data_IF_256303779070
#
_entry.id   IF_256303779070
#
_cell.length_a   1.000
_cell.length_b   1.000
_cell.length_c   1.000
_cell.angle_alpha   90.00
_cell.angle_beta   90.00
_cell.angle_gamma   90.00
#
_symmetry.space_group_name_H-M   'P 1'
#
loop_
_entity.id
_entity.type
_entity.pdbx_description
1 polymer ?
#
# COMPACT_ATOMS: atom_id res chain seq x y z
N UNK A 1 -19.88 -8.53 16.03
CA UNK A 1 -18.79 -7.85 15.26
C UNK A 1 -19.51 -9.19 13.85
N UNK A 2 -19.88 -9.04 12.69
CA UNK A 2 -20.31 -10.24 11.50
C UNK A 2 -19.48 -9.96 10.63
N UNK A 3 -19.46 -11.16 10.30
CA UNK A 3 -17.90 -11.41 9.01
C UNK A 3 -17.68 -10.36 8.02
N UNK A 4 -18.82 -9.53 8.02
CA UNK A 4 -19.32 -8.67 6.86
C UNK A 4 -18.57 -7.35 7.19
N UNK A 5 -18.17 -6.80 8.23
CA UNK A 5 -17.80 -5.81 9.03
C UNK A 5 -16.43 -6.03 9.00
N UNK A 6 -15.99 -7.06 8.69
CA UNK A 6 -13.89 -7.07 8.88
C UNK A 6 -13.89 -7.02 7.35
N UNK A 7 -14.47 -7.47 6.33
CA UNK A 7 -13.86 -7.46 4.81
C UNK A 7 -14.02 -5.90 4.00
N UNK A 8 -13.28 -5.90 3.43
CA UNK A 8 -12.91 -4.71 2.52
C UNK A 8 -14.36 -4.31 1.68
N UNK A 9 -13.92 -3.14 1.42
CA UNK A 9 -15.12 -2.77 -0.19
C UNK A 9 -14.92 -3.24 -1.12
N UNK A 10 -15.87 -4.76 -1.64
CA UNK A 10 -15.31 -5.83 -2.88
C UNK A 10 -14.95 -4.89 -3.98
N UNK A 11 -15.59 -3.30 -4.33
CA UNK A 11 -15.30 -2.86 -5.08
C UNK A 11 -13.91 -1.70 -5.23
N UNK A 12 -13.47 -1.77 -4.08
CA UNK A 12 -12.25 -1.19 -3.91
C UNK A 12 -11.25 -2.55 -4.08
N UNK A 13 -11.48 -3.57 -3.41
CA UNK A 13 -10.26 -4.95 -4.38
C UNK A 13 -10.85 -4.77 -5.57
N UNK A 14 -11.76 -4.83 -6.16
CA UNK A 14 -11.84 -5.79 -7.75
C UNK A 14 -11.27 -4.30 -8.53
N UNK A 15 -11.32 -3.35 -8.41
CA UNK A 15 -10.58 -2.21 -8.76
C UNK A 15 -9.46 -2.04 -8.65
N UNK A 16 -8.31 -2.67 -7.46
CA UNK A 16 -7.25 -3.11 -7.33
C UNK A 16 -6.68 -4.00 -8.39
N UNK A 17 -7.58 -4.91 -8.32
CA UNK A 17 -7.01 -6.25 -9.02
C UNK A 17 -6.75 -5.97 -10.52
N UNK A 18 -8.33 -5.29 -11.07
CA UNK A 18 -7.97 -4.98 -12.55
C UNK A 18 -7.14 -3.80 -12.82
N UNK A 19 -6.24 -3.00 -12.22
CA UNK A 19 -5.19 -2.48 -12.53
C UNK A 19 -4.11 -2.87 -12.91
N UNK A 20 -3.68 -4.44 -12.83
CA UNK A 20 -2.61 -5.20 -12.69
C UNK A 20 -3.01 -6.19 -14.46
N UNK A 21 -4.17 -5.83 -14.97
CA UNK A 21 -5.08 -6.73 -16.01
C UNK A 21 -4.65 -5.90 -17.26
N UNK A 22 -5.10 -6.13 -18.40
CA UNK A 22 -5.02 -6.14 -19.70
C UNK A 22 -6.67 -4.74 -19.30
N UNK A 23 -7.06 -3.95 -20.11
CA UNK A 23 -7.87 -3.45 -20.13
C UNK A 23 -9.50 -4.10 -20.37
N UNK A 24 -9.46 -4.80 -21.49
CA UNK A 24 -10.69 -5.73 -21.87
C UNK A 24 -10.92 -7.06 -21.15
N UNK A 25 -9.99 -7.41 -19.55
CA UNK A 25 -10.06 -8.04 -18.90
C UNK A 25 -11.21 -8.23 -18.09
N UNK A 26 -11.95 -9.29 -17.74
CA UNK A 26 -13.05 -9.41 -16.86
C UNK A 26 -12.82 -10.83 -15.59
N UNK A 27 -13.28 -9.95 -14.39
CA UNK A 27 -12.86 -10.56 -13.04
C UNK A 27 -14.08 -10.98 -12.46
N UNK A 28 -14.30 -12.64 -12.47
CA UNK A 28 -15.75 -13.18 -12.32
C UNK A 28 -15.84 -12.45 -10.70
N UNK A 29 -17.35 -12.59 -10.27
CA UNK A 29 -17.82 -12.25 -9.21
C UNK A 29 -16.64 -13.67 -8.21
N UNK A 30 -16.85 -14.31 -7.92
CA UNK A 30 -15.87 -15.03 -7.14
C UNK A 30 -14.80 -14.56 -6.83
N UNK A 31 -14.31 -14.36 -8.14
CA UNK A 31 -12.25 -14.32 -7.54
C UNK A 31 -12.30 -12.63 -7.32
N UNK A 32 -13.51 -11.89 -6.84
CA UNK A 32 -13.35 -10.74 -6.07
C UNK A 32 -13.41 -11.14 -5.01
N UNK A 33 -14.36 -11.74 -4.29
CA UNK A 33 -14.97 -12.42 -3.16
C UNK A 33 -13.90 -13.49 -2.56
N UNK A 34 -13.06 -14.24 -3.13
CA UNK A 34 -11.76 -14.98 -2.91
C UNK A 34 -10.72 -13.96 -2.50
N UNK A 35 -10.46 -12.95 -3.54
CA UNK A 35 -9.22 -11.92 -2.76
C UNK A 35 -9.83 -11.25 -2.00
N UNK A 36 -11.01 -10.79 -1.58
CA UNK A 36 -11.23 -9.42 -0.45
C UNK A 36 -11.55 -10.66 0.67
N UNK A 37 -11.46 -12.04 0.72
CA UNK A 37 -11.25 -13.24 1.83
C UNK A 37 -9.85 -13.12 2.21
N UNK A 38 -8.93 -13.35 1.02
CA UNK A 38 -7.60 -13.17 1.46
C UNK A 38 -6.72 -12.11 1.72
N UNK A 39 -7.17 -10.79 1.11
CA UNK A 39 -6.36 -9.61 1.57
C UNK A 39 -6.87 -9.04 3.10
N UNK A 40 -8.03 -9.42 3.37
CA UNK A 40 -8.79 -9.44 5.29
C UNK A 40 -7.96 -10.27 5.60
N UNK A 41 -7.72 -11.56 5.23
CA UNK A 41 -6.94 -12.57 6.31
C UNK A 41 -5.60 -12.07 6.47
N UNK A 42 -4.75 -11.45 5.07
CA UNK A 42 -3.32 -10.91 5.24
C UNK A 42 -3.24 -9.97 6.20
N UNK A 43 -4.23 -8.78 6.18
CA UNK A 43 -4.14 -7.57 7.51
C UNK A 43 -4.28 -8.09 8.62
N UNK A 44 -4.77 -9.32 8.85
CA UNK A 44 -4.96 -9.67 10.35
C UNK A 44 -3.60 -10.51 10.44
N UNK A 45 -3.59 -11.42 9.60
CA UNK A 45 -2.10 -12.05 10.07
C UNK A 45 -0.67 -11.23 9.62
N UNK A 46 -0.60 -9.94 8.77
CA UNK A 46 0.45 -9.42 9.31
C UNK A 46 -0.02 -8.57 10.67
N UNK A 47 -0.79 -8.29 10.89
CA UNK A 47 -1.03 -7.43 12.04
C UNK A 47 -1.06 -8.49 13.48
N UNK A 48 -1.31 -9.84 13.03
CA UNK A 48 -1.28 -10.60 15.10
C UNK A 48 0.44 -10.75 14.73
N UNK A 49 1.29 -11.30 13.66
CA UNK A 49 2.84 -11.27 13.97
C UNK A 49 3.48 -9.86 14.76
N UNK A 50 3.13 -8.51 13.95
CA UNK A 50 3.50 -7.50 14.72
C UNK A 50 2.57 -7.34 16.00
N UNK A 51 1.67 -7.82 16.79
CA UNK A 51 1.09 -7.62 17.80
C UNK A 51 1.87 -8.45 18.71
N UNK A 52 2.24 -9.73 18.13
CA UNK A 52 3.06 -10.75 18.75
C UNK A 52 4.32 -10.29 19.15
N UNK A 53 5.42 -9.37 18.14
CA UNK A 53 6.30 -8.88 18.64
C UNK A 53 6.16 -8.00 19.72
N UNK A 54 5.28 -7.05 19.23
CA UNK A 54 5.33 -5.60 20.12
C UNK A 54 4.46 -6.46 21.69
N UNK A 55 3.69 -7.11 21.84
CA UNK A 55 3.56 -7.59 23.26
C UNK A 55 4.98 -8.57 23.72
N UNK A 56 5.71 -9.25 23.35
CA UNK A 56 7.40 -9.67 23.51
C UNK A 56 8.10 -8.48 24.11
N UNK A 57 7.93 -7.10 23.46
CA UNK A 57 8.65 -6.53 23.83
C UNK A 57 8.24 -5.68 25.24
N UNK A 58 7.47 -5.85 25.45
CA UNK A 58 6.04 -5.70 27.13
C UNK A 58 5.62 -4.00 26.19
N UNK A 59 4.92 -3.99 25.12
CA UNK A 59 4.52 -2.79 24.63
C UNK A 59 3.05 -3.00 24.60
N UNK A 60 1.95 -2.21 24.82
CA UNK A 60 0.89 -2.36 24.44
C UNK A 60 -0.01 -1.70 23.28
N UNK A 61 1.47 -1.11 22.52
CA UNK A 61 0.73 -0.33 21.35
C UNK A 61 1.75 -1.02 19.99
N UNK A 62 0.84 -1.40 19.28
CA UNK A 62 1.73 -1.58 17.84
C UNK A 62 2.45 -0.37 17.37
N UNK A 63 3.82 -0.09 16.67
CA UNK A 63 3.96 0.88 16.32
C UNK A 63 4.42 0.64 14.46
N UNK A 64 4.77 1.10 13.41
CA UNK A 64 5.20 1.27 12.19
C UNK A 64 6.04 0.29 12.33
N UNK A 65 7.14 0.39 13.27
CA UNK A 65 8.21 -0.55 13.25
C UNK A 65 8.13 -2.17 13.12
N UNK A 66 6.99 -1.85 14.10
CA UNK A 66 6.36 -3.21 14.58
C UNK A 66 6.13 -4.30 12.83
N UNK A 67 5.05 -3.35 12.27
CA UNK A 67 4.88 -3.46 10.94
C UNK A 67 6.15 -3.96 10.02
N UNK A 68 6.96 -3.10 9.67
CA UNK A 68 7.82 -3.44 8.68
C UNK A 68 8.95 -5.01 9.20
N UNK A 69 9.37 -4.90 10.53
CA UNK A 69 9.92 -6.27 10.87
C UNK A 69 8.79 -7.52 10.63
N UNK A 70 7.38 -7.21 11.07
CA UNK A 70 6.40 -8.43 10.58
C UNK A 70 6.52 -8.80 9.30
N UNK A 71 6.58 -7.89 8.26
CA UNK A 71 6.57 -8.14 6.87
C UNK A 71 7.67 -8.96 6.45
N UNK A 72 8.73 -8.48 7.04
CA UNK A 72 10.26 -8.84 6.99
C UNK A 72 10.23 -10.49 7.58
N UNK A 73 9.94 -10.69 8.65
CA UNK A 73 9.60 -12.10 9.02
C UNK A 73 9.16 -12.70 8.43
N UNK A 74 7.72 -12.28 7.95
CA UNK A 74 7.47 -13.22 7.25
C UNK A 74 7.69 -13.50 5.55
N UNK A 75 8.59 -12.75 5.36
CA UNK A 75 9.38 -13.45 4.11
C UNK A 75 8.58 -12.40 2.77
N UNK A 76 8.06 -11.25 2.99
CA UNK A 76 7.83 -10.28 2.47
C UNK A 76 8.91 -9.18 2.25
N UNK A 77 10.04 -9.26 2.51
CA UNK A 77 10.93 -8.47 2.67
C UNK A 77 11.25 -7.38 1.33
N UNK A 78 11.27 -7.45 -0.02
CA UNK A 78 10.62 -6.38 -0.74
C UNK A 78 9.37 -5.34 -0.28
N UNK A 79 8.51 -6.09 0.28
CA UNK A 79 7.48 -5.09 0.43
C UNK A 79 7.74 -4.40 2.03
N UNK A 80 8.78 -5.18 3.18
CA UNK A 80 9.23 -4.54 4.55
C UNK A 80 10.19 -3.30 3.70
N UNK A 81 11.17 -3.45 3.13
CA UNK A 81 12.12 -2.20 2.60
C UNK A 81 11.33 -0.73 2.17
N UNK A 82 10.44 -0.97 1.40
CA UNK A 82 9.39 -0.13 0.80
C UNK A 82 8.58 0.55 1.62
N UNK A 83 8.18 -0.29 2.82
CA UNK A 83 7.40 0.12 3.89
C UNK A 83 8.22 1.08 5.11
N UNK A 84 9.31 0.41 5.55
CA UNK A 84 10.51 1.09 6.04
C UNK A 84 10.89 2.46 5.61
N UNK A 85 11.41 2.32 4.08
CA UNK A 85 12.01 3.92 3.57
C UNK A 85 10.34 5.26 3.82
N UNK A 86 8.98 4.78 3.45
CA UNK A 86 7.62 4.97 3.81
C UNK A 86 8.07 5.80 4.80
N UNK A 87 8.00 5.06 6.30
CA UNK A 87 8.09 5.44 7.44
C UNK A 87 8.78 6.51 7.78
N UNK A 88 10.30 6.28 7.47
CA UNK A 88 11.26 7.24 7.85
C UNK A 88 10.85 8.88 7.15
N UNK A 89 10.37 8.87 5.99
CA UNK A 89 9.34 9.88 5.40
C UNK A 89 8.56 10.66 6.19
N UNK A 90 7.43 9.30 6.12
CA UNK A 90 6.74 10.37 6.99
C UNK A 90 6.89 10.77 8.75
N UNK A 91 7.90 10.00 8.97
CA UNK A 91 8.24 11.08 10.33
C UNK A 91 9.10 12.08 10.25
N UNK A 92 9.81 12.14 8.84
CA UNK A 92 10.29 13.29 8.46
C UNK A 92 9.71 14.82 8.67
N UNK A 93 7.96 14.53 7.53
CA UNK A 93 7.16 15.09 7.37
C UNK A 93 6.45 15.84 8.26
N UNK A 94 6.02 14.60 9.15
CA UNK A 94 5.79 15.33 10.61
C UNK A 94 6.19 16.00 11.57
N UNK A 95 7.66 16.12 11.76
CA UNK A 95 8.39 16.94 12.18
C UNK A 95 8.50 18.14 11.61
N UNK A 96 8.42 18.18 10.06
CA UNK A 96 8.65 19.46 9.39
C UNK A 96 7.07 20.21 9.73
N UNK A 97 5.91 19.48 9.57
CA UNK A 97 4.95 20.13 10.42
C UNK A 97 4.95 20.51 11.62
N UNK A 98 5.13 20.12 12.35
CA UNK A 98 5.36 20.17 13.89
C UNK A 98 6.41 22.09 13.85
N UNK A 99 7.19 21.92 13.22
CA UNK A 99 7.89 23.11 13.06
C UNK A 99 7.58 24.05 12.72
N UNK A 100 6.33 24.01 11.58
CA UNK A 100 6.07 25.19 11.00
C UNK A 100 4.84 25.56 11.72
N UNK A 101 3.92 24.87 12.38
CA UNK A 101 3.15 25.45 13.73
C UNK A 101 4.06 26.38 14.82
N UNK A 102 5.02 25.89 15.21
CA UNK A 102 5.97 27.03 15.85
C UNK A 102 6.05 28.42 15.47
N UNK A 103 6.02 29.04 14.21
CA UNK A 103 6.43 30.11 14.00
C UNK A 103 5.45 30.93 13.26
N UNK A 104 3.83 30.62 12.84
CA UNK A 104 2.98 31.30 12.45
C UNK A 104 1.61 30.84 12.64
N UNK A 105 0.64 31.41 13.40
CA UNK A 105 -0.94 31.60 13.45
C UNK A 105 -1.40 32.41 12.19
N UNK A 106 -1.89 31.29 11.31
CA UNK A 106 -2.82 31.93 10.71
C UNK A 106 -3.13 31.06 9.20
N UNK A 107 -4.01 30.30 9.17
CA UNK A 107 -5.09 29.95 7.71
C UNK A 107 -4.60 28.66 7.63
N UNK A 108 -6.02 27.68 7.58
CA UNK A 108 -6.65 26.87 7.21
C UNK A 108 -6.23 25.77 5.99
N UNK A 109 -6.58 25.05 5.64
CA UNK A 109 -6.92 23.97 4.68
C UNK A 109 -6.19 23.77 3.03
N UNK A 110 -4.96 23.52 3.36
CA UNK A 110 -4.18 23.58 2.66
C UNK A 110 -3.18 21.81 2.84
N UNK A 111 -3.63 21.44 4.30
CA UNK A 111 -2.45 20.25 4.75
C UNK A 111 -3.17 18.93 4.34
N UNK A 112 -3.84 18.69 3.31
CA UNK A 112 -4.34 17.62 2.54
C UNK A 112 -3.68 17.11 1.61
N UNK A 113 -3.48 18.09 0.98
CA UNK A 113 -2.94 18.31 -0.57
C UNK A 113 -1.40 17.57 -0.79
N UNK A 114 -0.61 18.78 0.27
CA UNK A 114 0.61 17.92 0.37
C UNK A 114 1.07 16.76 1.25
N UNK A 115 0.02 16.30 1.68
CA UNK A 115 -0.01 15.00 2.41
C UNK A 115 0.37 14.00 0.82
N UNK A 116 -1.01 14.21 0.32
CA UNK A 116 -1.39 13.53 -0.97
C UNK A 116 0.08 13.04 -2.53
N UNK A 117 0.16 14.98 -2.26
CA UNK A 117 1.69 15.40 -2.68
C UNK A 117 3.01 14.46 -2.44
N UNK A 118 3.07 14.67 -1.32
CA UNK A 118 4.32 14.01 -0.78
C UNK A 118 4.19 12.34 -0.86
N UNK A 119 2.96 11.53 -0.40
CA UNK A 119 3.18 10.11 -0.85
C UNK A 119 2.94 10.06 -2.43
N UNK A 120 1.97 11.10 -3.59
CA UNK A 120 2.72 10.75 -4.95
C UNK A 120 4.33 11.04 -5.38
N UNK A 121 4.75 11.73 -4.79
CA UNK A 121 6.07 12.19 -4.73
C UNK A 121 7.20 10.92 -4.10
N UNK A 122 6.63 10.03 -3.25
CA UNK A 122 7.25 8.90 -2.99
C UNK A 122 6.91 7.87 -3.53
N UNK A 123 6.10 7.52 -4.02
CA UNK A 123 5.40 6.30 -4.90
C UNK A 123 6.13 6.91 -5.98
N UNK A 124 6.39 8.03 -6.82
CA UNK A 124 7.06 8.35 -7.89
C UNK A 124 8.68 8.11 -7.48
N UNK A 125 9.33 8.14 -6.27
CA UNK A 125 10.39 8.16 -5.61
C UNK A 125 11.15 6.53 -5.72
N UNK A 126 9.73 5.56 -5.00
CA UNK A 126 9.71 3.94 -4.97
C UNK A 126 10.03 3.37 -6.55
N UNK A 127 8.90 4.14 -7.50
CA UNK A 127 8.81 3.53 -8.62
C UNK A 127 10.22 3.61 -9.61
N UNK A 128 10.97 4.64 -8.99
CA UNK A 128 12.66 5.06 -9.42
C UNK A 128 13.97 4.51 -9.02
N UNK A 129 13.74 3.92 -8.03
CA UNK A 129 14.92 3.63 -6.83
C UNK A 129 14.82 1.81 -6.43
N UNK A 130 13.76 1.49 -7.10
CA UNK A 130 13.85 0.01 -6.37
C UNK A 130 13.54 -0.54 -8.51
N UNK A 131 14.82 -1.47 -8.87
CA UNK A 131 14.78 -2.56 -10.34
C UNK A 131 13.68 -3.43 -10.12
N UNK A 132 13.21 -3.37 -8.92
CA UNK A 132 11.63 -4.08 -9.49
C UNK A 132 10.69 -3.12 -9.22
N UNK A 133 9.96 -2.85 -10.38
CA UNK A 133 8.34 -2.43 -10.41
C UNK A 133 7.94 -2.57 -9.47
N UNK A 134 7.42 -1.51 -8.27
CA UNK A 134 5.92 -1.61 -8.18
C UNK A 134 5.01 -1.10 -8.58
N UNK A 135 5.41 -1.53 -10.53
CA UNK A 135 4.28 -1.21 -11.48
C UNK A 135 3.17 -2.16 -11.08
N UNK A 136 2.23 -1.68 -10.76
CA UNK A 136 0.35 -2.09 -11.42
C UNK A 136 1.25 -1.65 -12.77
N UNK A 137 1.44 -2.43 -13.58
CA UNK A 137 1.97 -1.93 -15.22
C UNK A 137 0.23 -1.76 -15.62
N UNK A 138 0.11 -0.34 -15.67
CA UNK A 138 -0.67 0.06 -16.88
C UNK A 138 0.25 -0.28 -18.09
N UNK A 139 -0.51 -1.70 -18.50
CA UNK A 139 -0.01 -1.59 -20.07
C UNK A 139 -0.46 -0.85 -21.00
N UNK A 140 0.06 0.47 -21.47
CA UNK A 140 -0.32 1.11 -22.91
C UNK A 140 -0.54 0.52 -23.63
N UNK A 141 -2.06 0.46 -23.91
CA UNK A 141 -3.18 -0.09 -24.64
C UNK A 141 -2.60 0.15 -26.25
N UNK A 142 -1.58 1.04 -26.89
CA UNK A 142 -1.28 1.48 -27.90
C UNK A 142 -0.05 0.98 -28.84
N UNK A 143 0.22 -0.39 -28.52
CA UNK A 143 0.97 -0.89 -29.76
C UNK A 143 0.36 -1.90 -30.27
N UNK A 144 -0.82 -1.94 -30.94
CA UNK A 144 -1.43 -2.93 -31.86
C UNK A 144 0.25 -4.45 -32.26
N UNK A 145 -0.20 -5.42 -32.21
CA UNK A 145 0.79 -6.35 -32.23
C UNK A 145 0.07 -6.95 -33.29
N UNK A 146 0.47 -6.83 -34.56
CA UNK A 146 0.05 -7.28 -35.72
C UNK A 146 0.26 -9.00 -35.69
N UNK A 147 -0.04 -10.19 -35.19
CA UNK A 147 -0.06 -11.61 -35.24
C UNK A 147 -0.12 -11.13 -36.82
N UNK A 148 1.10 -12.41 -37.54
CA UNK A 148 1.27 -12.58 -38.30
C UNK A 148 1.07 -14.23 -38.15
N UNK A 149 0.11 -15.08 -38.27
CA UNK A 149 -0.12 -16.26 -38.23
C UNK A 149 0.96 -16.93 -38.64
N UNK A 150 1.26 -18.14 -38.67
CA UNK A 150 2.01 -19.13 -39.11
C UNK A 150 1.66 -20.40 -39.05
N UNK A 151 1.21 -21.26 -40.82
CA UNK A 151 0.61 -22.20 -40.45
C UNK A 151 1.29 -23.19 -40.53
#
# INVERSE_FOLDING_TARGET
MDESDRLLPIANVGRIMKNILPPNAKISKGSKETMQECVSEFISFVTGEASDKCHKENRKTVNGDDICWALSTLGFDNYGEVITRYLHKYREFEREKSNKDGECNSSGNEENRDHYESLTSFRNLVETSTSLPLEFRIIDSNKGLNLKTVK
#
